data_IF_531038438827
#
_entry.id   IF_531038438827
#
_cell.length_a   1.000
_cell.length_b   1.000
_cell.length_c   1.000
_cell.angle_alpha   90.00
_cell.angle_beta   90.00
_cell.angle_gamma   90.00
#
_symmetry.space_group_name_H-M   'P 1'
#
loop_
_entity.id
_entity.type
_entity.pdbx_description
1 polymer ?
#
# COMPACT_ATOMS: atom_id res chain seq x y z
N UNK A 1 75.71 -58.61 5.06
CA UNK A 1 75.91 -57.24 4.49
C UNK A 1 74.22 -56.24 4.78
N UNK A 2 73.95 -56.32 5.87
CA UNK A 2 72.71 -55.45 6.41
C UNK A 2 72.10 -54.00 6.36
N UNK A 3 71.34 -53.42 5.59
CA UNK A 3 70.69 -52.17 5.10
C UNK A 3 69.70 -52.00 6.78
N UNK A 4 70.14 -50.53 6.70
CA UNK A 4 69.08 -50.29 8.04
C UNK A 4 67.90 -49.54 7.38
N UNK A 5 66.72 -49.79 8.10
CA UNK A 5 65.64 -49.35 7.87
C UNK A 5 65.17 -47.74 8.09
N UNK A 6 65.03 -47.16 7.28
CA UNK A 6 64.56 -45.64 7.96
C UNK A 6 63.26 -45.59 8.23
N UNK A 7 62.67 -45.26 9.11
CA UNK A 7 61.60 -45.02 9.62
C UNK A 7 60.81 -43.82 9.29
N UNK A 8 60.16 -43.20 8.60
CA UNK A 8 59.61 -42.55 8.13
C UNK A 8 58.37 -42.01 9.26
N UNK A 9 58.58 -40.98 9.90
CA UNK A 9 57.49 -39.91 10.51
C UNK A 9 56.53 -39.56 9.76
N UNK A 10 55.57 -39.91 9.90
CA UNK A 10 54.03 -39.57 8.88
C UNK A 10 53.35 -38.68 9.97
N UNK A 11 53.58 -37.20 10.09
CA UNK A 11 53.29 -36.37 10.93
C UNK A 11 51.81 -35.81 10.58
N UNK A 12 50.60 -36.12 11.04
CA UNK A 12 49.43 -35.58 10.97
C UNK A 12 48.79 -34.37 10.60
N UNK A 13 48.93 -33.52 10.03
CA UNK A 13 48.53 -32.15 9.37
C UNK A 13 47.27 -32.20 9.81
N UNK A 14 46.60 -31.70 10.88
CA UNK A 14 45.05 -31.24 11.70
C UNK A 14 45.18 -30.10 10.70
N UNK A 15 44.29 -29.84 9.63
CA UNK A 15 43.27 -29.01 9.47
C UNK A 15 42.24 -28.90 10.43
N UNK A 16 42.40 -27.68 11.13
CA UNK A 16 41.58 -27.04 11.62
C UNK A 16 40.40 -26.75 10.85
N UNK A 17 39.49 -26.98 10.02
CA UNK A 17 38.44 -26.43 9.97
C UNK A 17 37.48 -25.47 10.68
N UNK A 18 37.94 -23.80 10.43
CA UNK A 18 37.31 -22.91 11.21
C UNK A 18 35.68 -22.69 10.63
N UNK A 19 34.66 -23.24 11.31
CA UNK A 19 33.47 -23.30 10.79
C UNK A 19 32.90 -21.81 11.10
N UNK A 20 33.43 -20.48 10.37
CA UNK A 20 32.44 -19.09 10.63
C UNK A 20 30.97 -19.52 10.80
N UNK A 21 30.49 -19.58 11.55
CA UNK A 21 28.92 -19.69 12.03
C UNK A 21 28.26 -17.99 11.60
N UNK A 22 28.42 -17.79 10.53
CA UNK A 22 27.51 -16.62 10.17
C UNK A 22 26.23 -16.75 10.43
N UNK A 23 26.19 -15.96 11.97
CA UNK A 23 24.87 -15.75 12.09
C UNK A 23 23.68 -15.07 11.46
N UNK A 24 22.98 -15.56 10.30
CA UNK A 24 22.34 -15.02 9.28
C UNK A 24 21.44 -14.04 10.37
N UNK A 25 21.19 -12.94 10.29
CA UNK A 25 20.16 -12.53 10.98
C UNK A 25 18.71 -12.76 10.11
N UNK A 26 18.47 -13.38 10.77
CA UNK A 26 17.03 -14.15 10.13
C UNK A 26 15.94 -13.04 10.59
N UNK A 27 16.09 -12.26 9.21
CA UNK A 27 14.58 -11.15 9.17
C UNK A 27 13.58 -11.99 9.12
N UNK A 28 12.77 -12.30 10.59
CA UNK A 28 11.19 -12.40 10.75
C UNK A 28 10.40 -12.14 9.00
N UNK A 29 10.21 -12.93 8.66
CA UNK A 29 9.17 -13.19 7.62
C UNK A 29 7.88 -12.06 8.15
N UNK A 30 7.42 -11.12 7.38
CA UNK A 30 6.72 -10.24 7.47
C UNK A 30 5.40 -10.77 8.04
N UNK A 31 4.54 -10.65 8.68
CA UNK A 31 3.10 -10.91 9.24
C UNK A 31 2.10 -11.29 8.15
N UNK A 32 1.13 -11.81 8.14
CA UNK A 32 0.08 -11.31 7.39
C UNK A 32 -0.39 -9.50 7.52
N UNK A 33 -0.51 -9.32 9.02
CA UNK A 33 -0.63 -7.92 9.19
C UNK A 33 -0.04 -6.46 8.43
N UNK A 34 1.23 -7.24 8.57
CA UNK A 34 2.00 -6.20 7.83
C UNK A 34 2.24 -6.07 6.39
N UNK A 35 2.13 -7.47 5.45
CA UNK A 35 1.67 -7.23 4.35
C UNK A 35 0.32 -7.11 4.06
N UNK A 36 -0.37 -7.00 4.86
CA UNK A 36 -2.43 -6.21 4.66
C UNK A 36 -2.16 -4.75 4.67
N UNK A 37 -1.32 -4.25 5.74
CA UNK A 37 -0.88 -2.75 5.90
C UNK A 37 0.01 -2.30 4.56
N UNK A 38 0.90 -3.08 3.79
CA UNK A 38 1.58 -2.81 2.55
C UNK A 38 0.88 -2.53 1.69
N UNK A 39 -0.12 -3.95 1.25
CA UNK A 39 -1.24 -3.61 0.39
C UNK A 39 -1.97 -2.96 0.26
N UNK A 40 -2.50 -2.24 1.61
CA UNK A 40 -3.52 -0.72 1.64
C UNK A 40 -2.65 0.18 1.51
N UNK A 41 -1.61 0.50 1.93
CA UNK A 41 -0.14 1.54 1.25
C UNK A 41 -0.12 1.35 -0.22
N UNK A 42 0.06 0.59 -0.53
CA UNK A 42 -0.34 0.64 -2.30
C UNK A 42 -1.23 0.74 -3.17
N UNK A 43 -2.28 0.31 -2.47
CA UNK A 43 -3.62 1.00 -3.31
C UNK A 43 -3.67 2.41 -3.20
N UNK A 44 -3.42 3.08 -2.05
CA UNK A 44 -3.67 4.50 -1.70
C UNK A 44 -2.98 5.34 -2.87
N UNK A 45 -1.66 4.68 -2.93
CA UNK A 45 -0.48 5.13 -3.51
C UNK A 45 -0.74 5.19 -5.31
N UNK A 46 -1.84 4.43 -5.03
CA UNK A 46 -1.64 4.38 -7.08
C UNK A 46 -3.43 5.62 -6.91
N UNK A 47 -3.99 5.22 -5.81
CA UNK A 47 -5.23 6.47 -5.81
C UNK A 47 -4.68 7.67 -6.49
N UNK A 48 -3.72 8.35 -5.31
CA UNK A 48 -3.28 9.23 -5.05
C UNK A 48 -2.60 9.88 -6.53
N UNK A 49 -1.83 8.93 -7.00
CA UNK A 49 -1.01 9.31 -8.44
C UNK A 49 -2.17 9.58 -10.05
N UNK A 50 -3.24 8.89 -9.14
CA UNK A 50 -4.59 9.59 -10.04
C UNK A 50 -5.07 10.81 -9.80
N UNK A 51 -5.68 10.36 -8.65
CA UNK A 51 -6.38 12.03 -8.12
C UNK A 51 -5.28 13.39 -8.02
N UNK A 52 -4.02 13.44 -8.06
CA UNK A 52 -3.38 14.49 -7.99
C UNK A 52 -3.48 14.95 -9.83
N UNK A 53 -3.43 14.57 -10.81
CA UNK A 53 -3.88 15.26 -11.78
C UNK A 53 -5.32 15.55 -12.04
N UNK A 54 -6.03 15.01 -11.54
CA UNK A 54 -7.69 15.14 -11.83
C UNK A 54 -8.12 16.62 -10.86
N UNK A 55 -7.35 16.74 -9.96
CA UNK A 55 -7.04 17.58 -8.95
C UNK A 55 -6.95 18.96 -9.03
N UNK A 56 -5.27 18.85 -10.46
CA UNK A 56 -5.08 20.38 -10.89
C UNK A 56 -6.15 20.69 -11.57
N UNK A 57 -6.40 19.61 -12.75
CA UNK A 57 -7.56 19.73 -13.55
C UNK A 57 -8.90 20.68 -12.96
N UNK A 58 -9.39 19.94 -12.21
CA UNK A 58 -10.48 20.21 -11.48
C UNK A 58 -10.47 21.56 -10.64
N UNK A 59 -9.49 22.49 -10.58
CA UNK A 59 -8.75 23.35 -9.74
C UNK A 59 -8.09 24.62 -11.25
N UNK A 60 -8.74 24.22 -11.96
CA UNK A 60 -7.51 24.76 -13.69
C UNK A 60 -6.63 25.16 -13.50
N UNK A 61 -5.58 24.46 -12.24
CA UNK A 61 -4.02 24.64 -12.32
C UNK A 61 -3.71 24.02 -12.91
N UNK A 62 -4.15 23.12 -14.52
CA UNK A 62 -3.47 22.22 -15.69
C UNK A 62 -4.99 22.85 -16.52
N UNK A 63 -4.86 22.53 -18.26
CA UNK A 63 -5.51 22.69 -18.94
C UNK A 63 -6.31 21.09 -18.50
N UNK A 64 -7.70 21.13 -18.59
CA UNK A 64 -8.39 19.97 -18.23
C UNK A 64 -8.63 19.00 -19.70
N UNK A 65 -8.22 17.73 -19.47
CA UNK A 65 -8.32 16.61 -20.94
C UNK A 65 -9.51 15.61 -20.56
N UNK A 66 -10.92 15.42 -20.97
CA UNK A 66 -11.73 14.88 -21.07
C UNK A 66 -11.15 13.36 -20.50
N UNK A 67 -10.55 12.82 -21.55
CA UNK A 67 -9.79 11.31 -21.96
C UNK A 67 -8.88 11.19 -20.51
N UNK A 68 -7.83 11.94 -20.19
CA UNK A 68 -7.32 11.79 -19.05
C UNK A 68 -7.80 12.19 -17.80
N UNK A 69 -8.46 12.60 -17.95
CA UNK A 69 -9.23 12.68 -16.33
C UNK A 69 -10.56 11.30 -16.49
N UNK A 70 -11.19 10.86 -17.05
CA UNK A 70 -12.28 9.73 -16.82
C UNK A 70 -11.18 8.75 -17.00
N UNK A 71 -10.41 8.62 -17.48
CA UNK A 71 -9.30 7.23 -17.54
C UNK A 71 -8.92 7.15 -15.96
N UNK A 72 -8.43 8.25 -15.43
CA UNK A 72 -8.22 7.93 -14.19
C UNK A 72 -9.21 7.91 -12.72
N UNK A 73 -10.56 8.37 -13.18
CA UNK A 73 -11.65 8.25 -12.47
C UNK A 73 -11.59 7.01 -12.56
N UNK A 74 -11.82 6.17 -13.85
CA UNK A 74 -12.29 5.15 -13.72
C UNK A 74 -10.88 4.06 -12.87
N UNK A 75 -9.93 4.55 -12.97
CA UNK A 75 -8.99 3.36 -12.19
C UNK A 75 -8.88 3.52 -10.36
N UNK A 76 -9.84 5.00 -10.37
CA UNK A 76 -10.24 5.26 -8.72
C UNK A 76 -11.31 4.45 -8.41
N UNK A 77 -12.08 3.90 -9.26
CA UNK A 77 -13.10 3.08 -9.16
C UNK A 77 -12.91 2.21 -8.89
N UNK A 78 -11.92 1.22 -9.70
CA UNK A 78 -11.80 -0.22 -9.95
C UNK A 78 -10.67 -0.14 -8.44
N UNK A 79 -10.18 0.54 -8.21
CA UNK A 79 -9.48 0.77 -6.86
C UNK A 79 -10.19 0.52 -5.34
N UNK A 80 -10.80 1.64 -5.83
CA UNK A 80 -11.46 1.86 -4.18
C UNK A 80 -12.28 0.57 -3.20
N UNK A 81 -12.69 -0.14 -4.46
CA UNK A 81 -13.22 -1.44 -3.41
C UNK A 81 -12.67 -2.27 -2.72
N UNK A 82 -11.52 -2.42 -3.41
CA UNK A 82 -10.26 -3.03 -2.75
C UNK A 82 -9.77 -2.64 -1.56
N UNK A 83 -10.32 -1.78 -1.13
CA UNK A 83 -9.95 -1.02 0.92
C UNK A 83 -10.62 -2.00 1.16
N UNK A 84 -11.41 -2.28 1.07
CA UNK A 84 -12.35 -3.30 2.43
C UNK A 84 -11.74 -4.18 2.63
N UNK A 85 -10.91 -5.04 1.82
CA UNK A 85 -10.49 -5.83 1.95
C UNK A 85 -9.01 -5.63 2.94
N UNK A 86 -8.39 -4.44 2.25
CA UNK A 86 -7.19 -4.13 3.18
C UNK A 86 -7.16 -3.24 4.41
N UNK A 87 -8.20 -3.16 4.99
CA UNK A 87 -8.74 -2.89 6.46
C UNK A 87 -9.65 -4.15 7.48
N UNK A 88 -8.50 -5.41 7.76
CA UNK A 88 -8.99 -6.49 8.46
C UNK A 88 -8.58 -5.83 9.76
N UNK A 89 -9.49 -6.28 10.19
CA UNK A 89 -8.73 -6.59 12.09
C UNK A 89 -8.06 -7.07 12.57
N UNK A 90 -6.85 -7.32 11.76
CA UNK A 90 -5.46 -8.15 11.84
C UNK A 90 -4.78 -6.77 11.56
N UNK A 91 -4.76 -5.51 11.27
CA UNK A 91 -3.50 -4.29 10.77
C UNK A 91 -4.23 -3.34 12.09
N UNK A 92 -4.98 -3.81 13.14
CA UNK A 92 -5.20 -2.91 14.44
C UNK A 92 -3.65 -2.85 14.89
N UNK A 93 -3.40 -1.97 15.16
CA UNK A 93 -1.92 -1.65 15.79
C UNK A 93 -0.51 -2.06 14.83
N UNK A 94 -0.80 -2.22 13.89
CA UNK A 94 0.46 -2.34 13.13
C UNK A 94 1.43 -0.87 12.67
N UNK A 95 2.70 -1.22 13.41
CA UNK A 95 4.02 -0.13 13.25
C UNK A 95 3.58 0.37 12.10
N UNK A 96 3.71 1.91 11.90
CA UNK A 96 3.63 2.27 10.27
C UNK A 96 2.11 2.50 10.34
N UNK A 97 1.39 2.25 10.64
CA UNK A 97 -0.23 2.87 10.39
C UNK A 97 -0.55 3.99 10.52
N UNK A 98 -1.23 4.67 9.62
CA UNK A 98 -1.82 5.96 10.01
C UNK A 98 -3.28 5.96 10.40
N UNK A 99 -3.66 4.83 10.91
CA UNK A 99 -5.21 4.81 11.51
C UNK A 99 -4.95 4.73 12.72
N UNK A 100 -6.24 6.18 13.18
CA UNK A 100 -6.73 6.20 14.79
C UNK A 100 -6.89 4.85 15.33
N UNK A 101 -6.78 4.37 16.50
CA UNK A 101 -7.97 3.48 17.28
C UNK A 101 -9.26 3.65 16.65
N UNK A 102 -9.61 4.52 16.47
CA UNK A 102 -11.33 4.81 16.16
C UNK A 102 -12.11 4.17 15.50
N UNK A 103 -11.05 4.09 14.13
CA UNK A 103 -11.36 3.38 13.23
C UNK A 103 -12.38 1.48 13.14
N UNK A 104 -11.43 1.33 14.43
CA UNK A 104 -11.56 0.03 14.58
C UNK A 104 -12.25 -0.06 16.18
N UNK A 105 -12.96 1.08 16.99
CA UNK A 105 -13.90 1.00 17.74
C UNK A 105 -15.34 1.62 17.07
N UNK A 106 -15.36 2.43 16.25
CA UNK A 106 -16.52 2.92 15.82
C UNK A 106 -16.19 2.00 14.30
N UNK A 107 -16.26 0.78 13.78
CA UNK A 107 -16.27 -0.24 12.90
C UNK A 107 -17.55 0.46 11.69
N UNK A 108 -18.71 0.63 12.10
CA UNK A 108 -19.98 0.83 11.35
C UNK A 108 -19.75 1.86 10.53
N UNK A 109 -19.34 3.32 11.08
CA UNK A 109 -18.95 4.59 10.87
C UNK A 109 -17.88 4.51 9.54
N UNK A 110 -16.63 3.68 10.18
CA UNK A 110 -15.07 3.61 9.57
C UNK A 110 -16.08 2.70 7.88
N UNK A 111 -17.16 1.72 7.98
CA UNK A 111 -17.22 1.00 6.89
C UNK A 111 -18.18 1.96 5.93
N UNK A 112 -19.11 2.95 6.79
CA UNK A 112 -20.15 3.63 5.99
C UNK A 112 -19.16 4.56 5.48
N UNK A 113 -17.87 5.29 5.53
CA UNK A 113 -16.94 5.91 4.86
C UNK A 113 -16.49 5.74 3.72
N UNK A 114 -15.80 4.01 3.96
CA UNK A 114 -15.24 3.14 2.83
C UNK A 114 -16.37 2.74 1.72
N UNK A 115 -17.43 2.95 2.28
CA UNK A 115 -18.33 2.67 0.90
C UNK A 115 -18.94 4.16 0.44
N UNK A 116 -18.73 5.40 1.07
CA UNK A 116 -19.30 6.61 0.62
C UNK A 116 -18.13 7.20 -0.46
N UNK A 117 -16.81 6.29 -0.34
CA UNK A 117 -15.79 6.79 -1.25
C UNK A 117 -15.69 6.04 -2.23
N UNK A 118 -16.42 4.62 -2.05
CA UNK A 118 -16.67 3.60 -3.66
C UNK A 118 -17.60 4.33 -4.37
N UNK A 119 -18.81 4.39 -3.73
CA UNK A 119 -19.83 4.97 -4.15
C UNK A 119 -19.47 6.23 -5.08
N UNK A 120 -18.80 7.27 -4.21
CA UNK A 120 -18.60 8.23 -5.03
C UNK A 120 -17.26 8.10 -6.17
N UNK A 121 -16.36 6.90 -6.09
CA UNK A 121 -15.61 7.23 -7.11
C UNK A 121 -16.56 6.71 -8.26
N UNK A 122 -17.19 5.36 -8.35
CA UNK A 122 -18.24 4.79 -9.29
C UNK A 122 -18.91 6.23 -10.66
N UNK A 123 -19.38 7.10 -9.09
CA UNK A 123 -19.81 8.04 -9.87
C UNK A 123 -19.24 8.73 -10.41
N UNK A 124 -17.99 9.38 -9.98
CA UNK A 124 -17.46 10.23 -10.68
C UNK A 124 -16.92 9.20 -12.23
N UNK A 125 -16.92 8.62 -11.82
CA UNK A 125 -16.29 7.75 -13.15
C UNK A 125 -16.88 7.51 -14.05
N UNK A 126 -18.65 7.34 -14.10
CA UNK A 126 -19.81 7.54 -14.78
C UNK A 126 -19.95 8.76 -15.40
N UNK A 127 -19.71 10.25 -14.80
CA UNK A 127 -20.20 11.65 -15.06
C UNK A 127 -18.47 12.14 -15.34
N UNK A 128 -17.43 11.40 -15.73
CA UNK A 128 -16.27 11.89 -16.38
C UNK A 128 -16.24 11.13 -17.78
N UNK A 129 -17.19 9.81 -18.22
CA UNK A 129 -17.22 9.36 -19.36
C UNK A 129 -17.98 10.31 -20.27
N UNK A 130 -18.81 11.19 -19.52
CA UNK A 130 -19.58 12.27 -20.76
C UNK A 130 -19.07 13.35 -21.12
N UNK A 131 -17.49 13.13 -20.89
CA UNK A 131 -16.52 14.35 -21.17
C UNK A 131 -16.71 15.86 -20.93
N UNK A 132 -17.88 16.17 -20.52
CA UNK A 132 -17.98 17.38 -19.78
C UNK A 132 -17.60 17.72 -18.49
N UNK A 133 -16.70 18.95 -18.65
CA UNK A 133 -15.54 19.60 -17.98
C UNK A 133 -16.19 19.87 -16.57
N UNK A 134 -17.53 20.84 -16.69
CA UNK A 134 -17.80 21.43 -15.42
C UNK A 134 -18.40 20.25 -14.49
N UNK A 135 -19.39 19.43 -14.90
CA UNK A 135 -20.21 18.19 -14.43
C UNK A 135 -18.55 17.40 -14.00
N UNK A 136 -17.71 17.19 -14.72
CA UNK A 136 -16.66 16.08 -13.96
C UNK A 136 -16.20 16.79 -13.22
N UNK A 137 -15.29 18.17 -12.96
CA UNK A 137 -14.61 19.02 -11.78
C UNK A 137 -16.01 18.74 -10.44
N UNK A 138 -17.36 18.90 -10.61
CA UNK A 138 -17.90 19.21 -9.87
C UNK A 138 -18.15 17.77 -9.01
N UNK A 139 -18.26 16.39 -9.75
CA UNK A 139 -18.27 15.26 -9.05
C UNK A 139 -16.70 15.09 -8.64
N UNK A 140 -15.41 15.44 -9.04
CA UNK A 140 -14.45 14.94 -8.19
C UNK A 140 -14.13 15.92 -7.07
N UNK A 141 -14.83 16.74 -6.92
CA UNK A 141 -14.69 17.28 -5.33
C UNK A 141 -16.19 16.92 -4.59
N UNK A 142 -16.95 16.35 -5.22
CA UNK A 142 -17.98 15.77 -4.12
C UNK A 142 -17.23 14.28 -3.90
N UNK A 143 -16.66 13.39 -4.63
CA UNK A 143 -15.27 12.22 -4.25
C UNK A 143 -14.24 12.61 -3.63
N UNK A 144 -13.46 13.63 -3.59
CA UNK A 144 -12.58 14.23 -2.62
C UNK A 144 -13.46 14.43 -1.45
N UNK A 145 -14.21 15.22 -1.10
CA UNK A 145 -14.77 14.97 0.17
C UNK A 145 -15.33 13.91 1.20
N UNK A 146 -15.50 12.98 0.21
CA UNK A 146 -15.51 11.72 1.21
C UNK A 146 -14.44 11.06 1.61
N UNK A 147 -13.38 11.16 0.84
CA UNK A 147 -12.04 11.39 1.50
C UNK A 147 -11.27 12.41 2.58
N UNK A 148 -11.50 13.58 2.45
CA UNK A 148 -11.52 14.12 3.38
C UNK A 148 -12.33 13.93 4.56
N UNK A 149 -13.55 13.52 4.57
CA UNK A 149 -14.47 13.20 5.69
C UNK A 149 -13.82 11.80 6.68
N UNK A 150 -13.15 10.95 5.85
CA UNK A 150 -12.62 9.69 6.59
C UNK A 150 -11.58 10.30 7.30
N UNK A 151 -10.14 11.23 6.66
CA UNK A 151 -9.24 11.69 6.79
C UNK A 151 -8.89 12.55 8.28
N UNK A 152 -10.49 13.29 8.19
CA UNK A 152 -10.61 14.56 9.65
C UNK A 152 -10.76 13.49 11.04
N UNK A 153 -11.59 12.10 10.57
CA UNK A 153 -11.84 11.59 11.99
C UNK A 153 -11.09 10.10 11.78
N UNK A 154 -10.34 9.17 10.84
CA UNK A 154 -9.91 8.07 11.02
C UNK A 154 -8.29 7.91 10.82
N UNK A 155 -7.84 9.40 10.23
CA UNK A 155 -6.48 9.34 9.84
C UNK A 155 -5.71 10.13 10.73
N UNK A 156 -4.59 9.46 11.32
CA UNK A 156 -3.53 10.10 12.47
C UNK A 156 -2.54 11.49 11.05
N UNK A 157 -2.48 12.53 11.76
CA UNK A 157 -1.26 13.31 11.10
C UNK A 157 0.33 12.86 10.73
#
# INVERSE_FOLDING_TARGET
MAFPRASRFVLPLILAASTLSGSALAQGQPTQAEKTLKYRKAIYQVIVYNVGPMSAMAQDKMPFNSADFATRANRVAELAPMLGEAYSPDTKGVANSNMKAEAWQNRADFDAKLKDLVDGSAKLAQVAQGGDAAKSKAAFFDMANTCKACHDKYKAD
#
